data_IF_140135868837
#
_entry.id   IF_140135868837
#
_cell.length_a   1.000
_cell.length_b   1.000
_cell.length_c   1.000
_cell.angle_alpha   90.00
_cell.angle_beta   90.00
_cell.angle_gamma   90.00
#
_symmetry.space_group_name_H-M   'P 1'
#
loop_
_entity.id
_entity.type
_entity.pdbx_description
1 polymer ?
#
# COMPACT_ATOMS: atom_id res chain seq x y z
N UNK A 1 -10.87 -0.64 -17.43
CA UNK A 1 -12.96 -1.66 -17.04
C UNK A 1 -13.72 -0.79 -17.59
N UNK A 2 -14.25 0.55 -17.34
CA UNK A 2 -15.63 1.00 -18.08
C UNK A 2 -15.34 1.03 -19.29
N UNK A 3 -14.58 1.78 -20.33
CA UNK A 3 -14.17 2.10 -21.24
C UNK A 3 -13.92 0.99 -21.95
N UNK A 4 -13.47 -0.08 -21.47
CA UNK A 4 -12.99 -1.67 -22.59
C UNK A 4 -11.16 -1.08 -22.79
N UNK A 5 -10.86 -0.22 -22.70
CA UNK A 5 -9.58 0.09 -23.04
C UNK A 5 -8.79 -1.02 -22.18
N UNK A 6 -7.30 -1.47 -22.45
CA UNK A 6 -5.99 -1.48 -21.92
C UNK A 6 -4.98 -0.66 -22.47
N UNK A 7 -4.11 -0.16 -21.43
CA UNK A 7 -3.45 0.63 -22.08
C UNK A 7 -1.80 0.18 -22.52
N UNK A 8 -0.90 0.43 -23.27
CA UNK A 8 0.17 -0.42 -23.40
C UNK A 8 1.34 -1.07 -22.40
N UNK A 9 1.79 -2.29 -22.80
CA UNK A 9 2.91 -2.23 -21.85
C UNK A 9 3.28 -1.23 -21.07
N UNK A 10 4.05 -0.34 -21.76
CA UNK A 10 4.68 0.53 -21.62
C UNK A 10 4.26 1.94 -20.42
N UNK A 11 3.25 1.84 -20.74
CA UNK A 11 2.38 2.73 -20.01
C UNK A 11 2.00 2.31 -18.65
N UNK A 12 1.43 0.75 -18.58
CA UNK A 12 1.73 0.36 -17.21
C UNK A 12 2.58 0.15 -16.56
N UNK A 13 3.94 -0.15 -17.16
CA UNK A 13 5.34 -0.25 -16.34
C UNK A 13 5.69 1.18 -15.68
N UNK A 14 5.59 2.17 -16.91
CA UNK A 14 5.89 3.74 -15.76
C UNK A 14 4.68 3.85 -14.90
N UNK A 15 3.36 3.45 -14.73
CA UNK A 15 2.67 3.63 -13.43
C UNK A 15 3.08 2.93 -12.58
N UNK A 16 3.31 2.06 -12.60
CA UNK A 16 3.84 1.20 -11.58
C UNK A 16 5.12 1.69 -10.98
N UNK A 17 6.08 2.08 -12.02
CA UNK A 17 7.28 3.36 -11.03
C UNK A 17 6.54 4.13 -11.06
N UNK A 18 6.03 4.49 -11.12
CA UNK A 18 5.39 6.23 -10.38
C UNK A 18 4.69 5.71 -8.89
N UNK A 19 4.35 4.70 -8.80
CA UNK A 19 3.33 4.03 -7.55
C UNK A 19 4.39 3.54 -6.50
N UNK A 20 5.03 2.57 -7.33
CA UNK A 20 6.66 2.20 -5.95
C UNK A 20 6.87 3.58 -5.98
N UNK A 21 7.59 4.60 -6.59
CA UNK A 21 8.48 5.70 -5.96
C UNK A 21 7.16 6.13 -4.92
N UNK A 22 6.10 6.44 -5.44
CA UNK A 22 4.91 7.08 -3.86
C UNK A 22 4.93 6.31 -3.02
N UNK A 23 5.14 4.68 -2.79
CA UNK A 23 5.03 3.93 -1.58
C UNK A 23 6.64 3.99 -1.10
N UNK A 24 7.83 4.09 -1.87
CA UNK A 24 8.94 4.46 -1.28
C UNK A 24 8.93 6.14 -0.59
N UNK A 25 8.42 6.82 -0.98
CA UNK A 25 8.56 8.41 -0.50
C UNK A 25 7.40 8.32 0.87
N UNK A 26 6.34 7.78 0.40
CA UNK A 26 5.21 8.32 1.90
C UNK A 26 5.15 7.74 2.84
N UNK A 27 5.79 6.10 2.79
CA UNK A 27 6.24 5.28 4.04
C UNK A 27 7.51 6.00 4.22
N UNK A 28 8.79 6.20 3.81
CA UNK A 28 10.17 6.70 4.09
C UNK A 28 9.54 8.31 5.23
N UNK A 29 8.53 8.94 4.43
CA UNK A 29 8.56 10.28 5.14
C UNK A 29 7.82 10.02 6.14
N UNK A 30 6.38 9.10 6.56
CA UNK A 30 5.66 8.54 7.70
C UNK A 30 6.34 8.15 8.76
N UNK A 31 7.08 6.89 8.02
CA UNK A 31 7.97 6.62 9.31
C UNK A 31 8.92 7.41 9.63
N UNK A 32 9.87 7.87 9.34
CA UNK A 32 10.87 8.54 9.92
C UNK A 32 10.67 9.87 10.28
N UNK A 33 9.64 10.22 9.93
CA UNK A 33 9.48 12.11 10.78
C UNK A 33 7.92 12.28 10.79
N UNK A 34 7.32 11.62 11.45
CA UNK A 34 5.71 11.10 11.69
C UNK A 34 5.83 9.68 12.83
N UNK A 35 5.91 8.95 12.68
CA UNK A 35 5.94 7.56 13.53
C UNK A 35 7.42 7.40 14.37
N UNK A 36 8.45 7.59 13.76
CA UNK A 36 9.69 7.48 14.42
C UNK A 36 9.89 8.85 15.88
N UNK A 37 9.10 9.71 15.49
CA UNK A 37 9.33 11.18 16.43
C UNK A 37 8.62 10.23 17.80
N UNK A 38 7.81 9.30 18.21
CA UNK A 38 6.32 8.34 19.05
C UNK A 38 8.18 7.58 19.59
N UNK A 39 9.03 7.46 19.13
CA UNK A 39 10.60 6.48 19.66
C UNK A 39 11.45 7.40 19.50
N UNK A 40 11.75 8.47 19.13
CA UNK A 40 12.73 9.02 19.72
C UNK A 40 13.22 9.42 20.69
N UNK A 41 14.36 9.79 21.41
CA UNK A 41 14.89 10.14 22.86
C UNK A 41 13.95 10.82 23.70
N UNK A 42 13.65 12.35 23.12
CA UNK A 42 12.84 13.43 23.88
C UNK A 42 11.50 12.49 23.82
N UNK A 43 10.86 12.06 23.26
CA UNK A 43 9.80 11.69 23.30
C UNK A 43 9.77 10.31 24.38
N UNK A 44 10.59 9.40 24.23
CA UNK A 44 11.32 8.48 25.12
C UNK A 44 11.90 8.79 26.64
N UNK A 45 12.31 10.15 26.74
CA UNK A 45 12.97 10.35 27.91
C UNK A 45 11.29 10.93 28.91
N UNK A 46 10.77 11.38 28.07
CA UNK A 46 9.26 12.19 28.62
C UNK A 46 8.35 11.03 29.08
N UNK A 47 7.96 10.44 28.83
CA UNK A 47 6.90 9.50 29.03
C UNK A 47 7.78 8.22 29.49
N UNK A 48 8.64 7.49 29.28
CA UNK A 48 9.34 6.11 29.67
C UNK A 48 11.07 6.33 30.17
N UNK A 49 11.20 7.15 30.99
CA UNK A 49 13.10 7.28 30.85
C UNK A 49 13.68 6.12 31.61
N UNK A 50 13.06 5.05 32.14
CA UNK A 50 14.11 4.34 32.70
C UNK A 50 14.49 3.20 31.14
N UNK A 51 13.46 3.40 30.16
CA UNK A 51 13.77 2.99 28.72
C UNK A 51 14.51 3.26 28.22
N UNK A 52 15.25 4.65 28.59
CA UNK A 52 15.98 5.38 27.53
C UNK A 52 17.70 4.97 28.43
N UNK A 53 17.28 4.77 29.15
CA UNK A 53 18.42 4.65 30.38
C UNK A 53 18.91 3.13 30.42
N UNK A 54 17.94 2.01 29.81
CA UNK A 54 18.22 0.79 29.37
C UNK A 54 19.08 0.89 27.77
N UNK A 55 18.12 1.80 26.94
CA UNK A 55 19.01 1.91 25.80
C UNK A 55 20.35 2.65 25.31
N UNK A 56 20.69 3.24 26.26
CA UNK A 56 21.76 3.80 26.78
C UNK A 56 23.09 3.17 27.17
N UNK A 57 22.49 1.93 27.26
CA UNK A 57 23.50 0.69 27.56
C UNK A 57 23.39 -0.80 26.38
N UNK A 58 22.23 -0.71 25.93
CA UNK A 58 21.85 -1.71 25.15
C UNK A 58 22.84 -1.77 23.56
N UNK A 59 23.85 -2.23 23.29
CA UNK A 59 24.46 -2.50 21.67
C UNK A 59 23.00 -2.62 20.67
N UNK A 60 23.92 -2.11 19.48
CA UNK A 60 22.65 -2.31 18.42
C UNK A 60 23.06 -3.59 17.69
N UNK A 61 22.05 -5.15 17.62
CA UNK A 61 22.39 -5.64 16.97
C UNK A 61 23.06 -5.84 15.42
N UNK A 62 23.03 -4.95 15.02
CA UNK A 62 23.34 -4.83 13.43
C UNK A 62 23.81 -2.92 13.45
N UNK A 63 24.56 -2.65 14.71
CA UNK A 63 25.71 -1.94 14.40
C UNK A 63 26.36 -1.62 13.05
N UNK A 64 26.95 -2.55 12.74
CA UNK A 64 27.76 -2.24 11.70
C UNK A 64 27.04 -2.27 9.73
N UNK A 65 25.67 -2.73 10.15
CA UNK A 65 25.29 -2.39 8.90
C UNK A 65 24.45 -0.64 8.92
N UNK A 66 24.21 -0.10 10.14
CA UNK A 66 23.64 1.25 10.25
C UNK A 66 24.36 2.37 10.81
N UNK A 67 25.47 2.03 11.31
CA UNK A 67 26.40 2.70 12.14
C UNK A 67 25.87 3.59 13.41
N UNK A 68 24.93 3.04 14.06
CA UNK A 68 24.40 3.07 15.68
C UNK A 68 25.07 1.83 16.29
N UNK A 69 25.35 2.59 17.50
CA UNK A 69 26.45 1.89 18.19
C UNK A 69 25.08 1.40 19.57
N UNK A 70 24.34 2.21 19.76
CA UNK A 70 23.76 1.60 20.81
C UNK A 70 22.29 2.34 20.54
N UNK A 71 21.03 1.55 21.13
CA UNK A 71 19.49 1.76 20.44
C UNK A 71 19.49 3.19 21.10
N UNK A 72 19.53 3.77 22.01
CA UNK A 72 19.69 5.07 22.35
C UNK A 72 20.59 6.44 21.15
N UNK A 73 21.71 5.55 20.41
CA UNK A 73 21.83 6.48 19.34
C UNK A 73 21.00 6.67 18.21
N UNK A 74 19.91 5.20 17.67
CA UNK A 74 19.40 5.02 16.63
C UNK A 74 17.80 6.18 17.14
N UNK A 75 17.43 6.49 18.45
CA UNK A 75 16.42 7.32 19.52
C UNK A 75 16.68 9.00 18.99
N UNK A 76 17.94 9.28 19.67
CA UNK A 76 18.17 10.73 19.07
C UNK A 76 18.84 11.00 17.82
N UNK A 77 18.70 9.72 16.60
CA UNK A 77 18.79 10.47 15.56
C UNK A 77 17.56 10.88 14.85
N UNK A 78 16.55 10.56 15.57
CA UNK A 78 15.28 10.41 15.43
C UNK A 78 14.26 11.55 15.41
N UNK A 79 15.83 12.80 16.95
CA UNK A 79 14.96 13.53 17.16
C UNK A 79 14.05 15.19 16.01
N UNK A 80 13.43 15.40 16.10
CA UNK A 80 12.98 16.61 15.10
C UNK A 80 13.68 17.32 14.73
N UNK A 81 13.97 17.90 13.51
CA UNK A 81 14.80 18.54 12.80
C UNK A 81 16.12 18.31 13.67
N UNK A 82 16.47 18.08 14.24
CA UNK A 82 18.06 17.63 15.02
C UNK A 82 18.58 16.83 14.76
N UNK A 83 18.11 15.69 14.71
CA UNK A 83 18.51 14.25 14.55
C UNK A 83 18.74 13.87 12.97
N UNK A 84 20.13 13.38 13.42
CA UNK A 84 20.71 13.14 11.51
C UNK A 84 19.65 12.13 10.91
N UNK A 85 19.26 10.80 10.53
CA UNK A 85 18.50 9.95 10.58
C UNK A 85 17.09 10.87 9.86
N UNK A 86 16.57 11.46 11.10
CA UNK A 86 15.04 12.82 10.70
C UNK A 86 15.60 13.42 9.45
N UNK A 87 16.33 14.02 9.66
CA UNK A 87 16.85 14.87 8.63
C UNK A 87 17.06 14.67 6.98
N UNK A 88 17.91 13.31 7.12
CA UNK A 88 18.23 12.59 5.92
C UNK A 88 17.00 11.72 5.43
N UNK A 89 15.78 11.71 6.00
CA UNK A 89 15.11 10.93 5.42
C UNK A 89 14.08 12.01 5.08
N UNK A 90 14.11 13.29 5.53
CA UNK A 90 13.79 14.80 4.93
C UNK A 90 14.34 14.63 3.33
N UNK A 91 15.62 14.58 3.31
CA UNK A 91 16.38 14.44 1.83
C UNK A 91 16.17 13.26 1.04
N UNK A 92 15.75 11.88 1.56
CA UNK A 92 15.78 10.93 0.75
C UNK A 92 13.93 11.37 -0.12
N UNK A 93 12.93 11.85 1.07
CA UNK A 93 11.76 12.17 0.39
C UNK A 93 11.81 13.41 -0.44
N UNK A 94 12.78 13.89 -0.74
CA UNK A 94 12.63 14.74 -2.18
C UNK A 94 12.92 14.10 -3.19
N UNK A 95 13.98 13.14 -3.41
CA UNK A 95 14.48 12.49 -4.92
C UNK A 95 14.11 11.43 -5.01
N UNK A 96 13.13 11.13 -3.99
CA UNK A 96 11.58 9.47 -3.86
C UNK A 96 10.59 10.70 -4.86
N UNK A 97 10.23 11.40 -4.75
CA UNK A 97 8.94 12.24 -5.35
C UNK A 97 9.55 12.54 -6.58
N UNK A 98 11.26 13.17 -6.57
CA UNK A 98 11.33 13.10 -8.27
C UNK A 98 11.63 11.77 -8.82
N UNK A 99 11.54 10.71 -8.42
CA UNK A 99 11.02 9.69 -9.19
C UNK A 99 9.77 9.25 -9.34
N UNK A 100 8.75 9.60 -8.17
CA UNK A 100 7.50 10.09 -8.96
C UNK A 100 7.00 11.22 -9.81
N UNK A 101 7.83 12.37 -10.21
CA UNK A 101 7.32 13.33 -11.06
C UNK A 101 7.93 12.83 -12.16
N UNK A 102 8.97 12.05 -12.35
CA UNK A 102 9.55 12.15 -13.77
C UNK A 102 8.13 10.88 -14.11
N UNK A 103 8.07 9.73 -13.52
CA UNK A 103 6.72 9.12 -13.76
C UNK A 103 5.41 9.61 -14.70
N UNK A 104 5.13 10.38 -13.50
CA UNK A 104 3.54 10.77 -12.99
C UNK A 104 3.40 12.32 -13.61
N UNK A 105 4.20 13.47 -14.11
CA UNK A 105 4.68 14.60 -13.71
C UNK A 105 5.09 15.10 -13.00
N UNK A 106 4.13 15.47 -11.57
CA UNK A 106 4.55 16.02 -10.43
C UNK A 106 3.83 15.08 -9.25
N UNK A 107 3.57 15.90 -7.95
CA UNK A 107 3.31 15.06 -6.60
C UNK A 107 2.76 15.79 -6.06
N UNK A 108 1.73 15.70 -5.39
CA UNK A 108 0.70 14.33 -5.21
C UNK A 108 -0.06 14.00 -6.05
N UNK A 109 -0.54 15.71 -6.79
CA UNK A 109 -1.65 15.43 -8.13
C UNK A 109 -1.07 15.00 -9.34
N UNK A 110 -1.12 13.64 -9.59
CA UNK A 110 -0.35 13.67 -11.11
C UNK A 110 -0.98 14.63 -12.26
N UNK A 111 0.32 14.48 -13.20
CA UNK A 111 -0.87 15.34 -14.56
C UNK A 111 -0.24 14.76 -15.59
N UNK A 112 0.31 13.82 -15.66
CA UNK A 112 0.31 12.99 -16.82
C UNK A 112 -0.50 11.37 -16.56
N UNK A 113 -1.53 10.86 -15.86
CA UNK A 113 -2.07 10.02 -15.82
C UNK A 113 -3.66 10.18 -16.58
N UNK A 114 -3.71 9.28 -17.54
CA UNK A 114 -4.97 9.37 -17.89
C UNK A 114 -5.73 7.69 -18.14
N UNK A 115 -7.16 7.89 -18.31
CA UNK A 115 -7.76 6.32 -19.09
C UNK A 115 -6.89 6.18 -20.33
N UNK A 116 -6.89 4.48 -20.30
CA UNK A 116 -5.70 4.60 -21.61
C UNK A 116 -4.04 4.58 -21.54
N UNK A 117 -4.00 5.21 -20.15
CA UNK A 117 -2.27 5.20 -20.09
C UNK A 117 -1.96 6.38 -19.73
N UNK A 118 -0.68 6.90 -20.43
CA UNK A 118 0.32 8.24 -19.65
C UNK A 118 0.71 8.89 -21.31
N UNK A 119 0.63 10.29 -20.40
CA UNK A 119 1.52 11.25 -21.34
C UNK A 119 3.01 11.40 -21.26
N UNK A 120 3.63 10.51 -20.37
CA UNK A 120 4.58 10.44 -20.31
C UNK A 120 5.72 10.47 -20.88
N UNK A 121 6.90 10.63 -21.74
CA UNK A 121 7.62 10.71 -22.77
C UNK A 121 8.52 9.08 -22.65
N UNK A 122 7.90 8.10 -22.84
CA UNK A 122 9.44 6.88 -22.58
C UNK A 122 10.70 7.60 -23.11
N UNK A 123 11.71 7.39 -22.88
CA UNK A 123 13.43 7.26 -23.01
C UNK A 123 14.19 6.79 -22.20
N UNK A 124 15.59 6.48 -23.27
CA UNK A 124 16.56 6.12 -22.24
C UNK A 124 16.60 6.64 -21.15
N UNK A 125 17.00 8.05 -21.28
CA UNK A 125 17.12 8.99 -20.40
C UNK A 125 16.30 9.23 -19.03
N UNK A 126 14.81 9.00 -19.30
CA UNK A 126 13.65 8.78 -17.94
C UNK A 126 13.92 7.55 -17.23
N UNK A 127 14.25 6.39 -17.98
CA UNK A 127 14.55 5.33 -17.27
C UNK A 127 15.88 5.74 -16.30
N UNK A 128 17.23 6.14 -17.15
CA UNK A 128 18.47 5.97 -16.43
C UNK A 128 18.32 7.04 -14.87
N UNK A 129 17.31 8.19 -15.48
CA UNK A 129 17.35 9.07 -14.28
C UNK A 129 16.77 8.82 -13.16
N UNK A 130 15.57 7.93 -13.42
CA UNK A 130 14.69 7.52 -12.09
C UNK A 130 15.59 6.09 -12.01
N UNK A 131 16.59 5.57 -12.48
CA UNK A 131 17.14 4.35 -11.82
C UNK A 131 18.43 4.65 -10.34
N UNK A 132 18.98 6.07 -11.08
CA UNK A 132 19.84 6.47 -10.21
C UNK A 132 19.69 6.91 -9.49
N UNK A 133 18.57 7.42 -9.39
CA UNK A 133 18.02 7.82 -8.09
C UNK A 133 17.49 6.43 -6.88
N UNK A 134 16.84 5.72 -7.89
CA UNK A 134 16.45 4.02 -7.23
C UNK A 134 17.44 2.99 -6.20
N UNK A 135 18.72 3.60 -7.11
CA UNK A 135 19.97 2.63 -6.63
C UNK A 135 20.38 3.41 -5.37
N UNK A 136 20.47 4.69 -5.73
CA UNK A 136 20.59 5.44 -3.98
C UNK A 136 19.26 4.93 -3.11
N UNK A 137 18.22 4.98 -3.37
CA UNK A 137 17.04 4.63 -2.12
C UNK A 137 17.39 2.71 -2.21
N UNK A 138 17.97 2.41 -2.90
CA UNK A 138 18.31 0.43 -2.75
C UNK A 138 19.37 0.33 -1.47
N UNK A 139 20.35 1.24 -1.62
CA UNK A 139 21.71 1.21 -0.54
C UNK A 139 21.14 2.11 0.84
N UNK A 140 20.34 2.92 0.86
CA UNK A 140 19.31 3.49 1.73
C UNK A 140 18.45 2.21 2.61
N UNK A 141 17.93 1.29 2.17
CA UNK A 141 17.07 0.70 2.51
C UNK A 141 17.91 -0.79 3.32
N UNK A 142 19.22 -0.80 2.37
CA UNK A 142 20.07 -2.15 3.21
C UNK A 142 20.68 -1.71 4.71
N UNK A 143 20.73 -0.38 4.95
CA UNK A 143 20.46 0.09 6.34
C UNK A 143 19.64 0.00 7.41
N UNK A 144 17.94 0.34 6.34
CA UNK A 144 17.19 1.71 7.57
C UNK A 144 16.37 -0.27 7.80
N UNK A 145 16.36 -1.04 6.82
CA UNK A 145 15.90 -2.25 7.26
C UNK A 145 16.24 -2.92 9.10
N UNK A 146 17.92 -3.28 8.77
CA UNK A 146 18.48 -3.53 10.28
C UNK A 146 18.10 -1.98 11.49
N UNK A 147 18.64 -1.16 10.88
CA UNK A 147 18.35 0.00 12.03
C UNK A 147 16.59 -0.09 12.86
N UNK A 148 15.58 -0.31 11.94
CA UNK A 148 13.97 -0.58 12.47
C UNK A 148 14.14 -1.87 13.19
N UNK A 149 14.24 -3.12 12.95
CA UNK A 149 14.53 -4.36 13.25
C UNK A 149 14.71 -4.12 14.73
N UNK A 150 16.26 -3.69 15.35
CA UNK A 150 17.22 -3.72 16.02
C UNK A 150 16.01 -2.67 16.86
N UNK A 151 15.75 -1.54 16.03
CA UNK A 151 14.77 -0.52 17.01
C UNK A 151 13.35 -1.24 17.85
N UNK A 152 12.57 -1.76 17.20
CA UNK A 152 11.65 -2.46 17.57
C UNK A 152 11.80 -3.80 18.19
N UNK A 153 12.48 -4.78 18.32
CA UNK A 153 13.05 -5.72 18.84
C UNK A 153 13.27 -5.33 19.86
N UNK A 154 13.88 -4.34 20.49
CA UNK A 154 14.65 -3.57 21.68
C UNK A 154 13.15 -3.00 22.86
N UNK A 155 12.29 -2.35 21.75
CA UNK A 155 10.60 -2.03 22.68
C UNK A 155 10.16 -3.20 22.92
N UNK A 156 9.99 -4.55 22.67
CA UNK A 156 9.75 -5.99 23.10
C UNK A 156 10.64 -6.01 24.14
N UNK A 157 11.69 -5.76 23.98
CA UNK A 157 12.53 -6.34 25.48
C UNK A 157 12.31 -5.40 26.54
N UNK A 158 12.27 -4.13 26.15
CA UNK A 158 12.28 -3.24 27.34
C UNK A 158 10.92 -2.85 28.06
N UNK A 159 10.09 -3.41 27.28
CA UNK A 159 8.48 -3.52 27.59
C UNK A 159 8.02 -4.29 27.87
N UNK A 160 8.43 -5.74 28.65
CA UNK A 160 7.56 -7.20 28.58
C UNK A 160 5.94 -6.55 28.35
N UNK A 161 5.20 -7.28 27.45
CA UNK A 161 3.80 -6.92 27.03
C UNK A 161 3.44 -5.89 26.07
N UNK A 162 4.73 -5.37 25.49
CA UNK A 162 4.30 -4.31 24.17
C UNK A 162 3.97 -5.22 22.88
N UNK A 163 3.70 -6.38 23.22
CA UNK A 163 3.43 -7.18 21.78
C UNK A 163 1.26 -6.89 22.07
N UNK A 164 1.10 -6.47 23.26
CA UNK A 164 -0.54 -6.28 23.58
C UNK A 164 -0.71 -4.51 22.74
N UNK A 165 0.11 -3.76 22.88
CA UNK A 165 0.08 -2.80 22.34
C UNK A 165 -0.95 -2.55 20.74
N UNK A 166 -1.83 -2.17 20.47
CA UNK A 166 -2.43 -1.97 19.42
C UNK A 166 -2.85 -3.15 19.04
N UNK A 167 -2.47 -4.60 19.50
CA UNK A 167 -3.04 -5.71 19.04
C UNK A 167 -4.53 -5.88 18.79
N UNK A 168 -4.92 -6.07 17.77
CA UNK A 168 -6.43 -6.50 17.22
C UNK A 168 -6.32 -7.92 16.82
N UNK A 169 -7.34 -8.59 16.51
CA UNK A 169 -7.86 -10.22 15.92
C UNK A 169 -7.02 -10.16 14.25
N UNK A 170 -6.64 -10.80 13.92
CA UNK A 170 -5.84 -10.43 12.06
C UNK A 170 -7.59 -10.77 11.51
N UNK A 171 -7.44 -9.42 10.90
CA UNK A 171 -8.35 -9.31 10.09
C UNK A 171 -7.99 -8.07 8.93
N UNK A 172 -7.46 -8.75 8.36
CA UNK A 172 -6.60 -8.33 7.24
C UNK A 172 -7.32 -7.88 5.65
N UNK A 173 -7.45 -6.48 5.13
CA UNK A 173 -7.66 -7.09 3.74
C UNK A 173 -6.36 -6.45 3.21
N UNK A 174 -6.36 -7.05 1.90
CA UNK A 174 -5.17 -6.35 0.45
C UNK A 174 -5.86 -6.68 -0.88
N UNK A 175 -5.76 -5.44 -1.73
CA UNK A 175 -6.62 -5.58 -2.99
C UNK A 175 -5.81 -5.82 -3.98
N UNK A 176 -4.57 -5.75 -3.47
CA UNK A 176 -3.24 -5.94 -4.83
C UNK A 176 -2.82 -5.14 -5.31
N UNK A 177 -1.65 -4.77 -5.74
CA UNK A 177 -0.80 -3.91 -6.32
C UNK A 177 -0.47 -4.45 -7.32
N UNK A 178 0.31 -2.57 -8.38
CA UNK A 178 1.51 -3.25 -9.44
C UNK A 178 1.38 -4.38 -10.46
N UNK A 179 0.42 -3.93 -11.29
CA UNK A 179 -0.34 -5.14 -12.68
C UNK A 179 0.86 -5.40 -13.60
N UNK A 180 0.91 -7.06 -13.42
CA UNK A 180 1.46 -7.11 -14.72
C UNK A 180 1.09 -7.33 -16.01
N UNK A 181 1.54 -6.18 -16.94
CA UNK A 181 1.16 -5.64 -17.89
C UNK A 181 0.77 -6.96 -18.79
N UNK A 182 1.46 -7.87 -18.73
CA UNK A 182 1.44 -9.42 -19.57
C UNK A 182 -0.37 -10.35 -19.69
N UNK A 183 -0.79 -9.95 -18.04
CA UNK A 183 -1.76 -10.97 -17.68
C UNK A 183 -2.81 -9.50 -17.55
N UNK A 184 -2.56 -8.50 -17.35
CA UNK A 184 -4.31 -7.29 -16.59
C UNK A 184 -4.33 -7.13 -18.42
N UNK A 185 -5.77 -7.35 -18.64
CA UNK A 185 -6.23 -6.65 -19.43
C UNK A 185 -7.86 -5.75 -19.17
N UNK A 186 -7.64 -5.24 -17.43
CA UNK A 186 -8.72 -4.56 -17.09
C UNK A 186 -10.12 -4.79 -17.58
N UNK A 187 -10.21 -6.20 -18.07
CA UNK A 187 -11.92 -6.82 -18.05
C UNK A 187 -12.28 -7.18 -16.56
N UNK A 188 -13.69 -6.96 -16.20
CA UNK A 188 -14.18 -8.03 -15.22
C UNK A 188 -13.99 -9.37 -15.54
N UNK A 189 -14.24 -9.97 -16.58
CA UNK A 189 -14.23 -11.13 -16.44
C UNK A 189 -13.25 -11.92 -16.30
N UNK A 190 -12.26 -11.28 -16.55
CA UNK A 190 -10.70 -12.04 -16.15
C UNK A 190 -10.54 -11.48 -14.60
N UNK A 191 -10.93 -10.72 -13.90
CA UNK A 191 -10.18 -9.51 -12.90
C UNK A 191 -9.79 -10.70 -11.89
N UNK A 192 -9.93 -12.12 -11.42
CA UNK A 192 -9.59 -12.95 -11.00
C UNK A 192 -8.53 -13.57 -11.00
N UNK A 193 -7.99 -13.28 -12.22
CA UNK A 193 -6.76 -14.07 -13.25
C UNK A 193 -5.78 -13.15 -12.75
N UNK A 194 -5.93 -11.69 -13.62
CA UNK A 194 -5.02 -10.79 -13.87
C UNK A 194 -4.85 -10.25 -12.49
N UNK A 195 -5.93 -9.95 -11.61
CA UNK A 195 -5.66 -9.81 -10.09
C UNK A 195 -4.80 -10.55 -9.47
N UNK A 196 -4.80 -11.88 -9.24
CA UNK A 196 -3.64 -12.86 -8.77
C UNK A 196 -2.51 -13.01 -9.27
N UNK A 197 -2.03 -12.21 -10.53
CA UNK A 197 -1.02 -11.96 -10.98
C UNK A 197 -0.23 -10.67 -10.65
N UNK A 198 -1.14 -9.80 -9.91
CA UNK A 198 -0.19 -8.61 -9.85
C UNK A 198 1.13 -8.89 -8.69
N UNK A 199 1.76 -7.49 -8.65
CA UNK A 199 3.59 -8.15 -7.29
C UNK A 199 3.29 -7.83 -6.47
N UNK A 200 1.50 -7.37 -6.15
CA UNK A 200 1.27 -7.98 -4.36
C UNK A 200 0.25 -8.23 -4.40
N UNK A 201 0.02 -9.67 -4.16
CA UNK A 201 -1.26 -10.51 -4.26
C UNK A 201 -2.08 -10.13 -3.90
N UNK A 202 -3.88 -9.84 -3.91
CA UNK A 202 -4.76 -9.30 -2.93
C UNK A 202 -5.20 -10.64 -2.35
N UNK A 203 -5.88 -10.53 -1.25
CA UNK A 203 -6.24 -11.17 -0.35
C UNK A 203 -7.22 -10.75 0.53
N UNK A 204 -7.84 -11.42 1.48
CA UNK A 204 -8.68 -11.66 2.55
C UNK A 204 -7.71 -12.36 3.66
N UNK A 205 -7.54 -12.14 4.42
CA UNK A 205 -6.79 -13.13 5.62
C UNK A 205 -7.27 -12.77 7.42
N UNK A 206 -8.00 -13.67 7.50
CA UNK A 206 -9.09 -14.17 8.81
C UNK A 206 -8.19 -15.18 9.93
N UNK A 207 -7.65 -14.67 10.66
CA UNK A 207 -7.18 -15.38 11.95
C UNK A 207 -5.80 -16.46 11.35
N UNK A 208 -4.55 -15.44 10.78
CA UNK A 208 -4.00 -15.74 9.72
C UNK A 208 -4.13 -16.64 8.65
N UNK A 209 -5.31 -16.76 8.27
CA UNK A 209 -5.61 -17.63 7.16
C UNK A 209 -5.81 -17.03 5.91
N UNK A 210 -5.46 -17.18 4.70
CA UNK A 210 -5.96 -16.92 3.49
C UNK A 210 -7.05 -17.22 3.52
N UNK A 211 -8.10 -16.46 3.15
CA UNK A 211 -9.52 -16.74 3.04
C UNK A 211 -9.95 -16.71 1.68
N UNK A 212 -9.65 -16.00 0.88
CA UNK A 212 -9.56 -15.51 -1.00
C UNK A 212 -8.55 -14.63 -1.02
N UNK A 213 -8.27 -15.00 -2.63
CA UNK A 213 -7.00 -14.18 -3.52
C UNK A 213 -8.30 -13.75 -4.65
N UNK A 214 -9.59 -13.92 -5.06
CA UNK A 214 -10.09 -14.01 -5.82
C UNK A 214 -10.63 -11.99 -6.02
N UNK A 215 -10.46 -11.22 -7.03
CA UNK A 215 -10.71 -9.76 -6.22
C UNK A 215 -12.23 -9.95 -7.14
N UNK A 216 -13.10 -10.90 -7.45
CA UNK A 216 -14.41 -10.63 -7.79
C UNK A 216 -15.20 -11.29 -6.27
N UNK A 217 -14.74 -12.12 -5.75
CA UNK A 217 -15.15 -12.79 -4.34
C UNK A 217 -14.76 -11.49 -3.17
N UNK A 218 -14.20 -10.64 -3.37
CA UNK A 218 -13.44 -9.48 -2.17
C UNK A 218 -14.53 -8.51 -2.99
N UNK A 219 -14.71 -8.26 -4.22
CA UNK A 219 -15.73 -7.28 -4.58
C UNK A 219 -17.04 -7.52 -3.79
N UNK A 220 -17.35 -9.08 -4.37
CA UNK A 220 -18.97 -8.89 -4.27
C UNK A 220 -19.08 -8.77 -2.45
N UNK A 221 -17.93 -9.13 -1.21
CA UNK A 221 -17.79 -9.09 0.21
C UNK A 221 -18.30 -7.57 0.67
N UNK A 222 -18.33 -6.87 -0.39
CA UNK A 222 -17.37 -5.14 0.31
C UNK A 222 -19.43 -4.75 0.91
N UNK A 223 -19.36 -4.41 1.67
CA UNK A 223 -21.02 -3.91 2.11
C UNK A 223 -20.54 -2.53 2.89
N UNK A 224 -21.23 -1.16 2.59
CA UNK A 224 -21.01 -0.54 3.38
C UNK A 224 -22.05 0.04 4.16
N UNK A 225 -21.76 0.02 5.33
CA UNK A 225 -22.84 0.55 6.98
C UNK A 225 -22.80 1.49 7.19
N UNK A 226 -23.90 1.82 7.85
CA UNK A 226 -23.92 2.78 8.80
C UNK A 226 -23.78 2.73 10.03
N UNK A 227 -24.41 3.40 11.10
CA UNK A 227 -24.23 3.16 12.84
C UNK A 227 -24.17 4.51 13.11
N UNK A 228 -22.97 4.86 13.39
CA UNK A 228 -22.37 6.13 13.95
C UNK A 228 -22.08 7.09 13.19
N UNK A 229 -22.49 7.00 12.05
CA UNK A 229 -22.34 8.37 10.91
C UNK A 229 -23.15 9.01 10.52
N UNK A 230 -22.46 10.39 10.06
CA UNK A 230 -23.51 11.20 10.01
C UNK A 230 -24.68 11.55 8.85
N UNK A 231 -24.89 10.40 8.27
CA UNK A 231 -25.70 9.90 7.46
C UNK A 231 -27.12 9.72 7.11
N UNK A 232 -28.35 10.03 6.25
CA UNK A 232 -29.21 9.03 6.30
C UNK A 232 -28.81 7.99 5.61
N UNK A 233 -29.33 7.10 5.81
CA UNK A 233 -29.75 5.53 4.93
C UNK A 233 -30.24 5.66 3.70
N UNK A 234 -29.53 4.53 3.01
CA UNK A 234 -30.52 5.05 1.48
C UNK A 234 -31.15 3.87 1.30
N UNK A 235 -32.00 3.04 2.21
CA UNK A 235 -32.87 2.00 1.89
C UNK A 235 -34.16 2.75 1.01
N UNK A 236 -34.29 2.25 0.30
CA UNK A 236 -35.35 2.45 -0.59
C UNK A 236 -35.19 3.50 -1.97
N UNK A 237 -33.76 3.82 -1.85
CA UNK A 237 -33.40 4.23 -3.13
C UNK A 237 -33.05 3.30 -4.52
N UNK A 238 -33.04 4.06 -5.42
CA UNK A 238 -32.71 3.46 -6.69
C UNK A 238 -31.45 2.55 -6.72
N UNK A 239 -31.22 1.38 -6.61
CA UNK A 239 -29.90 0.36 -7.38
C UNK A 239 -29.71 0.61 -8.84
N UNK A 240 -28.56 1.45 -8.75
CA UNK A 240 -27.47 1.18 -10.17
C UNK A 240 -27.20 -0.45 -10.71
N UNK A 241 -26.66 -0.94 -9.85
CA UNK A 241 -26.46 -2.33 -10.38
C UNK A 241 -26.94 -3.54 -10.00
N UNK A 242 -27.77 -4.26 -10.29
CA UNK A 242 -28.53 -5.67 -9.48
C UNK A 242 -27.67 -6.90 -9.58
N UNK A 243 -26.32 -6.75 -10.56
CA UNK A 243 -25.76 -8.07 -11.01
C UNK A 243 -24.47 -7.48 -11.68
N UNK A 244 -23.19 -7.81 -11.18
CA UNK A 244 -21.98 -7.69 -11.85
C UNK A 244 -22.02 -8.69 -13.20
N UNK A 245 -20.76 -7.83 -14.16
CA UNK A 245 -20.69 -8.47 -15.11
C UNK A 245 -20.56 -10.03 -15.77
N UNK A 246 -20.43 -10.99 -14.46
CA UNK A 246 -20.62 -12.41 -14.30
C UNK A 246 -21.86 -12.60 -14.20
N UNK A 247 -22.90 -11.97 -13.73
CA UNK A 247 -24.01 -12.18 -13.53
C UNK A 247 -24.69 -12.66 -11.82
N UNK A 248 -23.11 -12.29 -11.17
CA UNK A 248 -23.53 -12.65 -9.84
C UNK A 248 -24.38 -11.34 -9.39
N UNK A 249 -25.21 -11.65 -8.39
CA UNK A 249 -26.11 -10.60 -7.67
C UNK A 249 -25.19 -9.53 -6.75
N UNK A 250 -25.53 -8.38 -7.48
CA UNK A 250 -24.49 -7.07 -6.39
C UNK A 250 -25.89 -6.52 -4.83
N UNK A 251 -25.14 -6.69 -3.77
CA UNK A 251 -25.59 -6.25 -2.62
C UNK A 251 -26.46 -4.44 -2.79
N UNK A 252 -27.64 -3.89 -2.13
CA UNK A 252 -27.69 -2.91 -1.95
C UNK A 252 -26.91 -2.07 -1.39
N UNK A 253 -25.99 -2.31 -0.19
CA UNK A 253 -24.96 -2.19 0.76
C UNK A 253 -23.62 -2.05 0.05
N UNK A 254 -23.59 -2.40 -1.35
CA UNK A 254 -22.46 -2.53 -2.02
C UNK A 254 -22.12 -1.12 -2.20
N UNK A 255 -20.97 -0.72 -2.39
CA UNK A 255 -20.72 0.66 -2.91
C UNK A 255 -21.06 1.04 -4.75
N UNK A 256 -21.37 0.47 -5.33
CA UNK A 256 -21.95 0.66 -6.70
C UNK A 256 -23.54 1.42 -6.50
N UNK A 257 -24.03 0.88 -5.92
CA UNK A 257 -25.55 0.94 -4.92
C UNK A 257 -26.11 2.20 -4.11
N UNK A 258 -24.88 2.80 -3.67
CA UNK A 258 -24.64 3.45 -2.37
C UNK A 258 -24.90 5.02 -2.72
N UNK A 259 -25.88 5.78 -1.92
CA UNK A 259 -26.42 6.83 -2.14
C UNK A 259 -25.59 7.87 -0.70
N UNK A 260 -24.89 8.81 -0.95
CA UNK A 260 -24.56 9.36 0.30
C UNK A 260 -25.38 10.59 0.14
N UNK A 261 -26.37 10.58 1.04
CA UNK A 261 -27.16 11.41 1.68
C UNK A 261 -26.99 12.25 3.33
N UNK A 262 -25.71 13.42 3.12
CA UNK A 262 -25.12 13.97 4.52
C UNK A 262 -26.62 14.71 5.61
N UNK A 263 -26.15 14.13 6.49
CA UNK A 263 -27.06 14.85 7.29
C UNK A 263 -26.15 15.31 9.09
N UNK A 264 -25.84 16.72 8.64
CA UNK A 264 -25.17 17.72 9.46
C UNK A 264 -26.04 17.47 10.97
N UNK A 265 -25.26 17.13 11.81
CA UNK A 265 -25.87 16.51 13.30
C UNK A 265 -24.56 17.22 14.86
N UNK A 266 -25.16 17.33 15.72
CA UNK A 266 -24.71 17.52 16.99
C UNK A 266 -24.03 16.08 17.03
N UNK A 267 -22.73 15.75 17.57
CA UNK A 267 -21.71 14.75 17.95
C UNK A 267 -22.38 13.98 19.36
N UNK A 268 -22.60 13.34 19.36
CA UNK A 268 -23.37 11.61 19.87
C UNK A 268 -22.61 10.72 20.12
N UNK A 269 -21.16 10.61 20.94
CA UNK A 269 -20.79 9.22 21.09
C UNK A 269 -21.44 8.11 21.61
N UNK A 270 -22.89 8.21 22.43
CA UNK A 270 -23.43 7.05 22.05
C UNK A 270 -24.53 6.39 21.03
N UNK A 271 -24.52 7.72 19.75
CA UNK A 271 -25.22 6.92 18.55
C UNK A 271 -24.15 7.69 17.43
N UNK A 272 -24.58 8.73 16.47
CA UNK A 272 -23.77 9.39 15.26
C UNK A 272 -22.88 10.05 15.81
N UNK A 273 -21.39 9.83 15.42
CA UNK A 273 -20.68 11.12 15.92
C UNK A 273 -18.59 11.21 15.32
N UNK A 274 -19.20 10.69 13.92
CA UNK A 274 -18.42 10.31 12.84
C UNK A 274 -19.29 10.61 11.42
N UNK A 275 -17.95 11.46 10.76
CA UNK A 275 -18.38 11.54 8.83
C UNK A 275 -18.07 10.64 8.26
N UNK A 276 -17.29 9.33 9.20
CA UNK A 276 -16.20 8.07 8.82
C UNK A 276 -18.09 7.32 8.41
N UNK A 277 -18.04 6.28 7.24
CA UNK A 277 -18.94 5.46 7.27
C UNK A 277 -18.16 3.97 7.90
N UNK A 278 -19.12 3.18 7.98
CA UNK A 278 -18.47 1.94 8.54
C UNK A 278 -18.51 0.50 7.30
N UNK A 279 -17.65 0.49 6.46
CA UNK A 279 -17.10 -0.39 5.98
C UNK A 279 -16.91 -1.83 6.20
N UNK A 280 -17.44 -2.86 5.66
CA UNK A 280 -17.39 -4.45 5.68
C UNK A 280 -17.25 -5.00 5.27
N UNK A 281 -16.48 -6.39 5.62
CA UNK A 281 -16.60 -7.17 4.25
C UNK A 281 -17.33 -8.39 4.85
N UNK A 282 -18.17 -8.98 3.80
CA UNK A 282 -19.61 -10.18 4.38
C UNK A 282 -18.88 -11.28 4.07
N UNK A 283 -18.11 -11.89 5.01
CA UNK A 283 -17.74 -13.79 4.99
C UNK A 283 -18.79 -14.60 4.42
N UNK A 284 -20.17 -13.98 4.10
CA UNK A 284 -21.56 -15.33 4.05
C UNK A 284 -21.68 -15.47 5.22
N UNK A 285 -21.41 -14.53 6.37
CA UNK A 285 -22.02 -15.00 7.61
C UNK A 285 -22.18 -13.63 8.69
N UNK A 286 -20.87 -13.34 8.82
CA UNK A 286 -20.51 -11.78 9.31
C UNK A 286 -20.00 -10.75 8.45
N UNK A 287 -20.30 -9.14 9.20
CA UNK A 287 -19.85 -8.58 8.86
C UNK A 287 -18.58 -8.09 9.38
N UNK A 288 -16.97 -8.44 8.16
CA UNK A 288 -16.33 -8.26 9.04
C UNK A 288 -15.27 -6.61 9.02
N UNK A 289 -14.81 -6.29 10.19
CA UNK A 289 -14.16 -5.08 10.44
C UNK A 289 -12.77 -5.18 9.80
N UNK A 290 -12.56 -5.47 8.62
CA UNK A 290 -10.88 -5.72 7.85
C UNK A 290 -10.83 -4.09 8.69
N UNK A 291 -9.17 -4.44 9.23
CA UNK A 291 -8.60 -3.63 8.93
C UNK A 291 -7.21 -3.67 8.23
N UNK A 292 -6.20 -2.84 7.48
CA UNK A 292 -5.36 -2.53 6.57
C UNK A 292 -4.16 -2.83 6.60
N UNK A 293 -3.40 -2.97 8.48
CA UNK A 293 -2.51 -3.65 9.16
C UNK A 293 -1.86 -2.46 8.47
N UNK A 294 -2.31 -1.46 7.97
CA UNK A 294 -1.32 0.31 7.92
C UNK A 294 -0.98 0.35 6.55
N UNK A 295 -1.31 -1.15 5.74
CA UNK A 295 -1.43 -0.84 4.10
C UNK A 295 -0.05 -2.34 4.19
N UNK A 296 1.29 -2.07 4.80
CA UNK A 296 2.16 -2.85 4.70
C UNK A 296 1.77 -4.31 5.36
N UNK A 297 1.38 -4.62 6.47
CA UNK A 297 1.03 -5.46 6.88
C UNK A 297 0.12 -6.36 5.97
N UNK A 298 -0.70 -5.81 5.43
CA UNK A 298 -1.56 -6.59 4.86
C UNK A 298 -1.06 -6.77 3.68
N UNK A 299 -0.32 -6.43 3.10
CA UNK A 299 0.25 -6.88 1.99
C UNK A 299 1.35 -8.10 1.83
N UNK A 300 2.07 -7.71 2.92
CA UNK A 300 3.11 -8.56 3.15
C UNK A 300 2.49 -10.09 3.61
N UNK A 301 1.29 -9.87 4.16
CA UNK A 301 1.08 -11.25 4.57
C UNK A 301 -0.02 -12.00 3.26
N UNK A 302 -1.13 -11.09 2.95
CA UNK A 302 -1.43 -11.95 1.72
C UNK A 302 -0.82 -12.49 0.57
N UNK A 303 0.45 -11.23 0.34
CA UNK A 303 1.22 -11.95 -0.83
C UNK A 303 2.10 -13.48 -0.22
N UNK A 304 2.78 -13.11 0.98
CA UNK A 304 3.42 -14.32 1.58
C UNK A 304 2.85 -15.98 1.48
N UNK A 305 1.34 -15.56 1.98
CA UNK A 305 0.34 -16.90 2.24
C UNK A 305 -0.04 -17.33 0.64
N UNK A 306 -0.17 -16.45 -0.04
CA UNK A 306 -0.75 -16.76 -1.39
C UNK A 306 0.57 -17.67 -2.02
N UNK A 307 1.54 -16.94 -1.85
CA UNK A 307 3.18 -17.93 -2.64
C UNK A 307 2.85 -17.52 -4.10
N UNK A 308 2.16 -16.68 -4.39
CA UNK A 308 1.91 -16.66 -6.40
C UNK A 308 2.94 -15.66 -6.66
N UNK A 309 3.96 -14.75 -5.85
CA UNK A 309 5.01 -13.82 -6.85
C UNK A 309 5.93 -14.39 -6.46
N UNK A 310 6.75 -14.30 -7.56
CA UNK A 310 8.31 -14.86 -7.90
C UNK A 310 8.60 -13.96 -9.24
N UNK A 311 9.56 -13.04 -9.13
CA UNK A 311 9.99 -12.22 -10.04
C UNK A 311 11.78 -12.01 -9.81
N UNK A 312 12.05 -13.33 -9.21
CA UNK A 312 13.72 -12.82 -8.64
C UNK A 312 14.01 -11.61 -7.59
N UNK A 313 13.44 -10.60 -7.49
CA UNK A 313 13.63 -9.55 -7.05
C UNK A 313 12.80 -9.78 -5.25
N UNK A 314 11.51 -10.72 -5.86
CA UNK A 314 10.61 -10.71 -4.68
C UNK A 314 10.38 -12.25 -5.04
N UNK A 315 10.53 -13.09 -3.81
CA UNK A 315 9.54 -14.12 -3.71
C UNK A 315 8.70 -14.60 -2.71
N UNK A 316 7.21 -14.71 -2.91
CA UNK A 316 6.46 -15.34 -1.67
C UNK A 316 6.78 -16.39 -1.62
N UNK A 317 7.00 -17.15 -0.29
CA UNK A 317 7.32 -18.45 -0.04
C UNK A 317 6.03 -19.03 0.89
N UNK A 318 5.11 -18.81 0.58
CA UNK A 318 4.27 -19.51 1.65
C UNK A 318 3.86 -19.08 3.02
N UNK A 319 5.40 -18.62 3.38
CA UNK A 319 5.10 -18.18 5.29
C UNK A 319 5.85 -17.66 5.21
N UNK A 320 6.64 -16.38 4.45
CA UNK A 320 7.43 -15.46 4.38
C UNK A 320 7.34 -14.68 2.94
N UNK A 321 8.49 -13.35 2.60
CA UNK A 321 8.33 -12.86 1.53
C UNK A 321 9.91 -12.50 1.64
N UNK A 322 10.52 -12.68 0.23
CA UNK A 322 12.11 -12.79 0.38
C UNK A 322 11.84 -11.88 -0.34
N UNK A 323 12.99 -10.62 -0.25
CA UNK A 323 13.11 -9.64 -0.47
C UNK A 323 14.46 -9.48 -1.09
N UNK A 324 14.76 -9.35 -2.58
CA UNK A 324 16.66 -9.75 -2.87
C UNK A 324 17.08 -7.60 -3.71
N UNK A 325 17.94 -7.22 -3.03
CA UNK A 325 18.73 -6.22 -3.44
C UNK A 325 19.94 -6.52 -3.53
N UNK A 326 20.14 -5.90 -4.70
CA UNK A 326 21.26 -6.28 -5.71
C UNK A 326 22.04 -5.42 -4.86
N UNK A 327 23.63 -5.42 -5.25
CA UNK A 327 24.90 -5.02 -4.97
C UNK A 327 24.76 -3.44 -5.54
N UNK A 328 25.32 -2.26 -4.47
CA UNK A 328 25.15 -1.33 -4.42
C UNK A 328 26.78 -0.31 -4.65
N UNK A 329 27.02 0.95 -4.45
CA UNK A 329 27.98 1.55 -4.68
C UNK A 329 28.97 1.21 -3.34
N UNK A 330 28.46 1.33 -2.26
CA UNK A 330 28.82 1.02 -0.98
C UNK A 330 28.90 -0.47 -0.15
N UNK A 331 27.52 -0.94 -0.44
CA UNK A 331 26.87 -2.23 0.05
C UNK A 331 27.22 -3.40 -0.73
N UNK A 332 27.40 -4.70 -0.26
CA UNK A 332 27.03 -6.01 -1.10
C UNK A 332 25.63 -6.04 -1.34
N UNK A 333 25.07 -7.16 -2.43
CA UNK A 333 23.62 -8.10 -2.03
C UNK A 333 23.24 -8.21 -0.95
N UNK A 334 21.91 -8.03 -0.97
CA UNK A 334 21.45 -8.31 0.55
C UNK A 334 19.74 -8.54 0.35
N UNK A 335 19.60 -9.99 1.43
CA UNK A 335 18.21 -10.14 1.13
C UNK A 335 17.48 -10.08 2.67
N UNK A 336 16.74 -9.60 2.45
CA UNK A 336 15.69 -9.81 3.73
C UNK A 336 14.51 -10.63 3.52
N UNK A 337 14.10 -11.30 4.58
CA UNK A 337 12.80 -12.20 4.70
C UNK A 337 12.06 -11.73 5.70
N UNK A 338 10.98 -10.91 5.12
CA UNK A 338 9.81 -10.73 6.51
C UNK A 338 9.45 -11.90 6.38
N UNK A 339 9.21 -12.15 7.76
CA UNK A 339 8.17 -13.70 8.14
C UNK A 339 7.06 -12.89 8.64
N UNK A 340 5.76 -13.94 8.29
CA UNK A 340 4.52 -14.10 9.36
C UNK A 340 5.08 -13.81 10.86
N UNK A 341 4.42 -12.62 10.77
CA UNK A 341 4.47 -12.03 12.74
C UNK A 341 3.53 -12.94 13.57
N UNK A 342 3.71 -13.03 15.23
CA UNK A 342 3.09 -13.80 15.69
C UNK A 342 1.41 -12.99 15.69
N UNK A 343 1.94 -11.96 15.53
CA UNK A 343 0.51 -10.58 16.33
C UNK A 343 0.40 -9.66 15.05
N UNK A 344 -0.86 -9.50 15.30
CA UNK A 344 -1.48 -8.03 14.18
C UNK A 344 -1.40 -6.64 15.40
N UNK A 345 -0.16 -6.05 16.14
CA UNK A 345 0.37 -5.06 16.97
C UNK A 345 0.47 -3.76 16.21
N UNK A 346 1.12 -2.60 16.62
CA UNK A 346 1.49 -1.64 16.64
C UNK A 346 2.98 -1.85 16.14
N UNK A 347 3.63 -2.33 17.15
CA UNK A 347 5.06 -2.32 16.09
C UNK A 347 5.17 -3.64 14.58
N UNK A 348 4.43 -4.22 14.95
CA UNK A 348 4.59 -5.16 13.41
C UNK A 348 4.24 -4.37 11.82
N UNK A 349 3.02 -3.73 12.53
CA UNK A 349 2.70 -2.73 11.56
C UNK A 349 4.20 -1.53 11.24
N UNK A 350 4.21 -1.12 12.04
CA UNK A 350 5.61 -0.58 11.81
C UNK A 350 6.87 -1.58 11.25
N UNK A 351 6.78 -2.18 11.70
CA UNK A 351 8.06 -3.24 10.88
C UNK A 351 7.62 -3.26 9.73
N UNK A 352 7.33 -4.08 9.06
CA UNK A 352 6.33 -4.34 8.22
C UNK A 352 6.21 -3.00 7.04
N UNK A 353 5.96 -1.92 7.15
CA UNK A 353 5.93 -0.67 6.87
C UNK A 353 7.87 -0.31 6.31
N UNK A 354 8.40 -0.77 6.99
CA UNK A 354 10.41 -0.97 6.91
C UNK A 354 10.11 -1.65 5.76
N UNK A 355 10.10 -2.98 5.97
CA UNK A 355 9.98 -4.04 4.53
C UNK A 355 9.10 -3.55 3.26
N UNK A 356 8.48 -2.88 3.92
CA UNK A 356 7.95 -2.61 2.47
C UNK A 356 8.16 -1.81 1.81
N UNK A 357 8.90 -0.63 2.35
CA UNK A 357 9.98 0.39 1.56
C UNK A 357 11.10 -0.86 1.04
N UNK A 358 11.94 -2.01 1.04
CA UNK A 358 12.55 -2.49 0.68
C UNK A 358 11.80 -3.58 -0.60
N UNK A 359 10.12 -3.78 -0.08
CA UNK A 359 9.33 -4.44 -1.65
C UNK A 359 9.33 -3.63 -2.79
N UNK A 360 9.18 -2.44 -2.49
CA UNK A 360 8.88 -0.93 -3.45
C UNK A 360 10.02 -0.86 -4.43
N UNK A 361 11.09 -0.84 -3.60
CA UNK A 361 12.67 -0.61 -4.18
C UNK A 361 12.87 -1.92 -4.96
N UNK A 362 12.70 -3.35 -4.98
CA UNK A 362 12.99 -4.27 -5.05
C UNK A 362 11.99 -4.36 -6.63
N UNK A 363 10.61 -4.38 -6.37
CA UNK A 363 9.89 -4.42 -7.33
C UNK A 363 9.91 -3.29 -8.28
N UNK A 364 10.36 -1.93 -8.45
CA UNK A 364 10.82 -1.09 -9.10
C UNK A 364 11.88 -1.56 -10.11
N UNK A 365 12.56 -2.27 -9.29
CA UNK A 365 14.26 -2.51 -10.29
C UNK A 365 13.76 -3.47 -11.27
N UNK A 366 12.65 -4.16 -10.97
CA UNK A 366 12.09 -5.63 -12.32
C UNK A 366 11.38 -4.41 -13.53
N UNK A 367 10.41 -3.35 -12.84
CA UNK A 367 9.51 -2.83 -13.76
C UNK A 367 10.24 -2.08 -14.26
N UNK A 368 11.90 -1.10 -13.69
CA UNK A 368 12.23 -0.31 -14.81
C UNK A 368 13.48 -1.06 -15.52
N UNK A 369 13.85 -2.66 -15.66
CA UNK A 369 14.12 -3.43 -16.42
C UNK A 369 12.99 -3.68 -17.61
N UNK A 370 11.66 -3.93 -17.30
CA UNK A 370 10.96 -4.25 -18.33
C UNK A 370 10.08 -2.95 -18.97
N UNK A 371 10.02 -2.05 -18.24
CA UNK A 371 10.25 -0.46 -19.00
C UNK A 371 11.31 -0.54 -20.41
N UNK A 372 12.28 -0.64 -19.86
CA UNK A 372 13.29 -0.60 -20.70
C UNK A 372 13.80 -1.08 -22.03
N UNK A 373 13.09 -2.79 -21.87
CA UNK A 373 13.10 -3.64 -22.40
C UNK A 373 11.92 -3.45 -23.71
N UNK A 374 10.98 -2.33 -23.25
CA UNK A 374 9.88 -1.99 -24.12
C UNK A 374 10.45 -1.03 -24.98
N UNK A 375 11.14 0.06 -24.26
CA UNK A 375 11.75 0.69 -25.15
C UNK A 375 13.17 0.86 -25.72
N UNK A 376 14.20 -0.38 -25.59
CA UNK A 376 15.19 -0.75 -26.69
C UNK A 376 14.29 -1.58 -27.62
N UNK A 377 13.04 -2.25 -27.45
CA UNK A 377 12.75 -2.73 -28.30
C UNK A 377 11.57 -2.03 -29.59
N UNK A 378 11.39 -0.96 -29.63
CA UNK A 378 11.06 0.46 -29.51
C UNK A 378 9.21 0.09 -29.90
N UNK A 379 8.97 -0.25 -28.80
CA UNK A 379 7.47 -0.14 -28.04
C UNK A 379 7.59 1.15 -27.06
N UNK A 380 7.26 2.50 -27.62
CA UNK A 380 7.12 3.30 -27.00
C UNK A 380 6.17 4.12 -26.82
N UNK A 381 4.86 3.83 -27.49
CA UNK A 381 3.32 3.55 -27.44
C UNK A 381 3.24 3.69 -25.77
N UNK A 382 2.39 4.90 -25.40
CA UNK A 382 2.29 4.84 -23.67
C UNK A 382 1.00 5.12 -23.64
N UNK A 383 -0.13 5.16 -24.28
CA UNK A 383 -1.68 5.72 -24.17
C UNK A 383 -2.29 4.96 -25.49
N UNK A 384 -3.26 4.31 -24.91
CA UNK A 384 -4.41 3.64 -25.88
C UNK A 384 -5.74 4.36 -26.74
N UNK A 385 -6.46 4.55 -27.42
CA UNK A 385 -7.02 5.30 -27.95
C UNK A 385 -8.74 4.70 -26.63
N UNK A 386 -9.96 5.46 -26.63
CA UNK A 386 -11.17 4.72 -26.19
C UNK A 386 -11.96 5.83 -26.28
N UNK A 387 -13.36 5.19 -26.28
CA UNK A 387 -14.60 5.95 -26.39
C UNK A 387 -15.21 5.76 -25.14
N UNK A 388 -15.93 6.82 -24.48
CA UNK A 388 -16.40 6.89 -23.33
C UNK A 388 -18.33 6.04 -24.11
N UNK A 389 -18.64 5.02 -23.16
CA UNK A 389 -19.67 4.40 -23.66
C UNK A 389 -21.09 5.22 -22.72
N UNK A 390 -22.03 5.14 -23.31
CA UNK A 390 -23.32 6.01 -22.91
C UNK A 390 -23.68 5.22 -21.55
N UNK A 391 -23.68 3.71 -21.38
CA UNK A 391 -23.82 2.89 -20.11
C UNK A 391 -22.63 1.92 -19.78
N UNK A 392 -22.23 2.22 -18.87
CA UNK A 392 -21.32 1.27 -18.40
C UNK A 392 -21.03 0.86 -16.90
N UNK A 393 -20.49 0.22 -16.00
CA UNK A 393 -20.24 0.11 -14.75
C UNK A 393 -18.65 -0.65 -14.93
N UNK A 394 -18.11 -0.08 -13.88
CA UNK A 394 -16.49 -0.23 -13.42
C UNK A 394 -15.71 -0.49 -11.91
N UNK A 395 -14.92 -1.15 -11.87
CA UNK A 395 -14.25 -0.91 -10.53
C UNK A 395 -13.04 -0.86 -10.93
N UNK A 396 -12.08 -0.45 -10.10
CA UNK A 396 -10.44 -0.45 -9.99
C UNK A 396 -10.17 -0.49 -9.06
N UNK A 397 -8.95 -1.37 -8.64
CA UNK A 397 -8.71 -2.31 -7.54
C UNK A 397 -7.28 -1.87 -7.31
N UNK A 398 -6.40 -1.43 -6.30
CA UNK A 398 -5.21 -0.64 -6.65
C UNK A 398 -4.72 -1.39 -4.51
N UNK A 399 -3.87 -0.82 -4.24
CA UNK A 399 -3.53 -0.64 -2.36
C UNK A 399 -2.79 0.26 -2.52
N UNK A 400 -3.65 1.47 -1.74
CA UNK A 400 -3.30 2.41 -1.90
C UNK A 400 -1.78 2.36 -0.60
N UNK A 401 -0.81 3.22 -0.06
CA UNK A 401 -0.27 3.40 0.63
C UNK A 401 -0.42 3.25 2.44
N UNK A 402 -1.69 3.27 2.50
CA UNK A 402 -2.57 3.03 3.62
C UNK A 402 -3.11 1.42 3.66
N UNK A 403 -3.15 0.88 2.44
CA UNK A 403 -4.24 -0.25 2.25
C UNK A 403 -4.77 -0.40 1.31
N UNK A 404 -6.08 -0.98 1.46
CA UNK A 404 -7.19 -1.56 0.22
C UNK A 404 -8.05 0.15 -0.14
N UNK A 405 -7.67 -0.04 -1.72
CA UNK A 405 -8.60 0.83 -2.25
C UNK A 405 -9.09 0.47 -3.65
N UNK A 406 -10.90 0.75 -3.40
CA UNK A 406 -11.38 0.64 -5.15
C UNK A 406 -12.29 1.91 -5.25
N UNK A 407 -12.12 1.92 -5.97
CA UNK A 407 -12.71 2.98 -6.98
C UNK A 407 -14.17 2.25 -7.55
N UNK A 408 -15.77 2.37 -7.42
CA UNK A 408 -16.54 1.97 -7.74
C UNK A 408 -17.60 3.10 -9.19
N UNK A 409 -17.42 2.61 -10.00
CA UNK A 409 -18.37 3.86 -11.57
C UNK A 409 -18.97 3.30 -12.32
N UNK A 410 -20.52 3.88 -12.18
CA UNK A 410 -21.68 3.77 -12.58
C UNK A 410 -21.75 4.72 -13.88
N UNK A 411 -21.61 4.46 -15.28
CA UNK A 411 -21.76 5.76 -16.25
C UNK A 411 -23.58 5.31 -16.90
N UNK A 412 -24.13 6.24 -16.63
CA UNK A 412 -25.27 6.46 -17.71
C UNK A 412 -25.75 7.83 -18.52
N UNK A 413 -25.83 7.53 -19.71
CA UNK A 413 -26.27 9.00 -20.35
C UNK A 413 -24.92 9.41 -21.13
N UNK A 414 -23.67 8.56 -21.16
CA UNK A 414 -22.40 9.32 -21.36
C UNK A 414 -21.69 10.27 -20.06
N UNK A 415 -22.73 10.07 -18.75
CA UNK A 415 -22.00 10.64 -17.67
C UNK A 415 -22.06 9.74 -16.43
N UNK A 416 -20.96 10.64 -15.12
CA UNK A 416 -21.30 9.63 -13.84
C UNK A 416 -22.18 9.82 -13.34
N UNK A 417 -22.52 8.57 -13.54
CA UNK A 417 -24.44 8.25 -12.63
C UNK A 417 -24.00 7.81 -10.74
N UNK A 418 -23.21 7.25 -10.96
CA UNK A 418 -22.82 6.92 -9.34
C UNK A 418 -21.32 6.42 -9.34
N UNK A 419 -20.66 7.08 -8.28
CA UNK A 419 -18.96 6.89 -7.95
C UNK A 419 -18.69 7.24 -6.67
N UNK A 420 -18.06 5.72 -6.30
CA UNK A 420 -17.57 5.67 -4.75
C UNK A 420 -16.09 5.07 -4.67
N UNK A 421 -15.52 5.91 -4.12
CA UNK A 421 -13.94 5.72 -3.85
C UNK A 421 -13.97 5.03 -2.02
N UNK A 422 -13.65 3.98 -2.12
CA UNK A 422 -13.31 3.66 -0.50
C UNK A 422 -11.91 3.10 0.01
N UNK A 423 -11.25 4.64 0.09
CA UNK A 423 -9.67 4.31 0.62
C UNK A 423 -9.73 3.65 1.38
N UNK A 424 -8.14 3.44 2.14
CA UNK A 424 -8.21 2.46 3.78
C UNK A 424 -8.85 2.83 4.80
N UNK A 425 -8.48 4.25 4.98
CA UNK A 425 -8.82 5.12 6.07
C UNK A 425 -10.25 4.90 6.59
N UNK A 426 -11.40 5.00 5.83
CA UNK A 426 -12.22 4.47 6.27
C UNK A 426 -12.55 2.89 6.70
N UNK A 427 -11.46 2.21 6.50
CA UNK A 427 -11.92 0.81 6.78
C UNK A 427 -11.03 0.60 8.28
N UNK A 428 -10.45 1.64 8.63
CA UNK A 428 -9.71 1.72 10.14
C UNK A 428 -9.75 2.38 11.28
N UNK A 429 -11.23 3.43 10.71
CA UNK A 429 -10.86 4.71 11.74
C UNK A 429 -12.18 4.73 12.37
#
# INVERSE_FOLDING_TARGET
MAYGVKPPHLGEWIINLGESAEYMFDHNIFQENLVGVDYCEKMVRETNPGVLELAERTEAPHAAEHGYRTIADIMRSLNPLEGEFYREALQVSRYTREMFCLMEGRHVHPSTLYPGGVGTVASVQLFTDYMSRLMRYVEFMKRVVPLHDDLFDFFYEALPGYEEVGRRRVLLGCWGALNDPEHCDFTYANMSDWGRRMFVTPGVVVDGKLVTNDLTEINLGIRILLGSSYYEDWEGQEQFVTHDPLGNPVDPRHPWNQHTIPAPQKRNFDDKYSWVMSPRWFDGKDHLALDTGGGPLARLWSTALSGLVDIGYIKATGHSVVINLPRTMTKPETTFEWRIPKWSNALERNRARTYFQAYAAAVALHCAEKGLEEVRAGRTQTWEKFEVPDESIGVGFTEAVRGVLSHHMVIRDGKIANYHPYPPTPWNA
#
